data_IF_429359419797
#
_entry.id   IF_429359419797
#
_cell.length_a   1.000
_cell.length_b   1.000
_cell.length_c   1.000
_cell.angle_alpha   90.00
_cell.angle_beta   90.00
_cell.angle_gamma   90.00
#
_symmetry.space_group_name_H-M   'P 1'
#
loop_
_entity.id
_entity.type
_entity.pdbx_description
1 polymer ?
#
# COMPACT_ATOMS: atom_id res chain seq x y z
N UNK A 1 7.94 -17.68 -41.45
CA UNK A 1 6.42 -18.19 -42.91
C UNK A 1 5.76 -16.90 -42.66
N UNK A 2 5.34 -16.99 -44.26
CA UNK A 2 4.73 -16.23 -45.41
C UNK A 2 3.13 -15.51 -44.42
N UNK A 3 2.91 -14.08 -44.87
CA UNK A 3 1.36 -13.58 -45.05
C UNK A 3 1.66 -12.83 -45.90
N UNK A 4 0.64 -12.89 -46.44
CA UNK A 4 0.45 -11.92 -48.02
C UNK A 4 -0.96 -10.93 -47.90
N UNK A 5 -0.48 -9.76 -48.12
CA UNK A 5 -1.43 -8.99 -49.49
C UNK A 5 -2.68 -9.00 -49.08
N UNK A 6 -3.43 -7.99 -48.84
CA UNK A 6 -4.55 -7.43 -49.63
C UNK A 6 -5.02 -6.34 -49.08
N UNK A 7 -4.84 -4.92 -50.37
CA UNK A 7 -6.30 -4.59 -50.78
C UNK A 7 -5.74 -3.62 -51.68
N UNK A 8 -6.85 -4.07 -52.83
CA UNK A 8 -6.92 -3.40 -53.84
C UNK A 8 -7.96 -2.23 -54.50
N UNK A 9 -7.79 -0.97 -55.27
CA UNK A 9 -8.37 0.10 -55.21
C UNK A 9 -8.49 1.49 -55.98
N UNK A 10 -7.88 1.10 -56.81
CA UNK A 10 -7.40 2.14 -57.92
C UNK A 10 -8.39 3.78 -58.38
N UNK A 11 -8.24 4.04 -59.30
CA UNK A 11 -8.71 5.19 -60.57
C UNK A 11 -8.97 6.43 -59.58
N UNK A 12 -8.75 7.94 -60.54
CA UNK A 12 -8.72 7.71 -61.71
C UNK A 12 -8.62 9.40 -61.64
N UNK A 13 -7.68 10.38 -62.16
CA UNK A 13 -7.89 11.90 -62.80
C UNK A 13 -6.25 12.13 -63.36
N UNK A 14 -6.94 11.90 -65.02
CA UNK A 14 -5.88 12.86 -65.62
C UNK A 14 -5.81 13.96 -66.00
N UNK A 15 -5.08 14.85 -66.45
CA UNK A 15 -4.71 16.55 -66.92
C UNK A 15 -4.68 15.99 -68.33
N UNK A 16 -5.62 16.93 -69.14
CA UNK A 16 -5.26 17.54 -70.75
C UNK A 16 -4.77 18.69 -70.62
N UNK A 17 -3.70 18.68 -71.44
CA UNK A 17 -3.30 20.21 -71.61
C UNK A 17 -3.31 20.39 -72.76
N UNK A 18 -3.65 21.85 -72.63
CA UNK A 18 -3.92 22.75 -74.59
C UNK A 18 -3.54 24.08 -74.40
N UNK A 19 -2.60 24.09 -75.06
CA UNK A 19 -2.00 25.75 -75.82
C UNK A 19 -2.70 26.77 -75.90
N UNK A 20 -2.23 27.92 -75.29
CA UNK A 20 -2.27 29.09 -75.81
C UNK A 20 -3.39 29.94 -77.20
N UNK A 21 -3.78 30.63 -76.77
CA UNK A 21 -3.59 31.97 -77.57
C UNK A 21 -3.41 32.86 -77.13
N UNK A 22 -3.32 34.30 -78.07
CA UNK A 22 -2.54 35.80 -77.92
C UNK A 22 -3.74 36.63 -77.97
N UNK A 23 -3.47 37.98 -77.69
CA UNK A 23 -4.40 38.82 -77.05
C UNK A 23 -5.68 39.44 -77.70
N UNK A 24 -6.64 39.33 -77.14
CA UNK A 24 -8.04 40.08 -77.66
C UNK A 24 -7.79 41.86 -77.02
N UNK A 25 -7.56 42.70 -77.82
CA UNK A 25 -7.59 44.31 -77.22
C UNK A 25 -8.58 44.15 -76.15
N UNK A 26 -8.68 44.53 -75.55
CA UNK A 26 -9.42 45.29 -74.69
C UNK A 26 -9.33 46.63 -75.24
N UNK A 27 -10.64 47.37 -76.02
CA UNK A 27 -10.99 48.33 -76.26
C UNK A 27 -11.26 49.06 -75.23
N UNK A 28 -11.04 49.99 -75.04
CA UNK A 28 -11.26 51.07 -73.08
C UNK A 28 -12.22 51.84 -73.50
N UNK A 29 -13.29 50.99 -73.70
CA UNK A 29 -14.79 51.60 -73.58
C UNK A 29 -14.33 52.79 -71.82
N UNK A 30 -15.11 53.61 -71.91
CA UNK A 30 -15.70 54.39 -71.02
C UNK A 30 -17.09 53.75 -70.63
N UNK A 31 -16.81 52.07 -70.27
CA UNK A 31 -18.44 51.45 -70.11
C UNK A 31 -18.69 52.68 -68.80
N UNK A 32 -19.66 53.46 -68.52
CA UNK A 32 -19.76 54.35 -67.85
C UNK A 32 -20.17 53.52 -66.44
N UNK A 33 -20.12 53.77 -65.37
CA UNK A 33 -19.85 52.99 -63.68
C UNK A 33 -20.55 53.24 -63.74
N UNK A 34 -21.87 52.70 -63.89
CA UNK A 34 -23.26 52.46 -63.09
C UNK A 34 -23.14 51.98 -62.00
N UNK A 35 -23.17 52.27 -60.70
CA UNK A 35 -23.67 51.86 -59.40
C UNK A 35 -25.65 51.76 -59.35
N UNK A 36 -25.69 51.52 -57.98
CA UNK A 36 -26.70 50.40 -58.02
C UNK A 36 -27.42 50.81 -56.59
N UNK A 37 -29.02 51.09 -56.44
CA UNK A 37 -29.38 51.75 -54.95
C UNK A 37 -31.16 51.03 -54.49
N UNK A 38 -31.81 51.21 -54.90
CA UNK A 38 -33.57 50.16 -54.68
C UNK A 38 -34.07 50.47 -55.97
N UNK A 39 -34.55 50.05 -57.04
CA UNK A 39 -35.02 50.24 -58.31
C UNK A 39 -34.08 50.72 -59.39
N UNK A 40 -33.63 51.96 -59.47
CA UNK A 40 -33.61 52.28 -60.90
C UNK A 40 -31.70 52.57 -61.42
N UNK A 41 -30.98 52.31 -62.09
CA UNK A 41 -29.97 52.26 -62.52
C UNK A 41 -29.15 53.43 -62.19
N UNK A 42 -28.00 54.20 -61.60
CA UNK A 42 -27.27 55.31 -61.04
C UNK A 42 -26.04 55.27 -62.06
N UNK A 43 -25.53 55.98 -62.37
CA UNK A 43 -24.21 55.99 -63.15
C UNK A 43 -23.78 57.03 -61.97
N UNK A 44 -21.92 56.34 -61.47
CA UNK A 44 -21.28 56.87 -60.45
C UNK A 44 -20.87 58.46 -60.63
N UNK A 45 -20.80 58.74 -62.18
CA UNK A 45 -20.56 60.43 -62.62
C UNK A 45 -21.98 61.29 -62.22
N UNK A 46 -22.75 60.95 -61.72
CA UNK A 46 -24.11 61.73 -61.07
C UNK A 46 -23.71 62.32 -59.68
N UNK A 47 -23.49 60.44 -58.94
CA UNK A 47 -23.36 60.75 -57.47
C UNK A 47 -22.29 61.91 -56.92
N UNK A 48 -21.12 61.66 -58.44
CA UNK A 48 -20.40 62.56 -57.37
C UNK A 48 -20.24 63.98 -57.89
N UNK A 49 -20.83 64.36 -58.98
CA UNK A 49 -21.52 65.74 -59.61
C UNK A 49 -22.15 66.20 -58.58
N UNK A 50 -23.14 65.69 -57.67
CA UNK A 50 -24.02 66.21 -56.84
C UNK A 50 -23.30 66.25 -55.66
N UNK A 51 -22.13 65.38 -55.31
CA UNK A 51 -21.34 65.85 -54.47
C UNK A 51 -20.93 67.23 -54.16
N UNK A 52 -20.00 66.91 -55.83
CA UNK A 52 -19.36 68.84 -55.68
C UNK A 52 -20.32 69.88 -55.90
N UNK A 53 -21.70 69.48 -56.41
CA UNK A 53 -22.74 70.62 -56.44
C UNK A 53 -23.35 71.17 -55.12
N UNK A 54 -23.56 69.76 -53.86
CA UNK A 54 -23.40 70.55 -52.45
C UNK A 54 -22.35 71.07 -51.97
N UNK A 55 -21.22 71.12 -52.43
CA UNK A 55 -20.15 71.64 -51.84
C UNK A 55 -19.87 73.19 -52.76
N UNK A 56 -20.26 73.25 -53.51
CA UNK A 56 -20.51 74.82 -54.80
C UNK A 56 -21.81 75.47 -54.19
N UNK A 57 -22.59 74.79 -53.64
CA UNK A 57 -23.99 75.29 -53.07
C UNK A 57 -23.58 75.89 -51.76
N UNK A 58 -22.97 75.28 -50.67
CA UNK A 58 -22.12 75.30 -49.59
C UNK A 58 -21.01 76.21 -49.29
N UNK A 59 -21.02 77.05 -50.49
CA UNK A 59 -19.40 77.21 -50.54
C UNK A 59 -18.12 77.04 -50.10
N UNK A 60 -18.32 75.56 -49.98
CA UNK A 60 -16.93 75.12 -49.30
C UNK A 60 -15.94 74.64 -50.28
N UNK A 61 -14.88 74.74 -50.21
CA UNK A 61 -14.19 74.05 -51.28
C UNK A 61 -13.59 72.49 -51.31
N UNK A 62 -13.71 71.94 -49.86
CA UNK A 62 -13.82 70.61 -49.38
C UNK A 62 -15.28 70.31 -49.00
N UNK A 63 -15.60 69.05 -49.22
CA UNK A 63 -17.16 68.40 -48.50
C UNK A 63 -17.21 68.80 -47.07
N UNK A 64 -18.38 69.45 -46.42
CA UNK A 64 -18.59 69.22 -45.13
C UNK A 64 -18.66 68.24 -45.12
N UNK A 65 -18.49 67.77 -43.91
CA UNK A 65 -18.75 66.31 -42.86
C UNK A 65 -20.04 65.66 -43.14
N UNK A 66 -21.48 66.13 -43.04
CA UNK A 66 -22.42 65.33 -43.43
C UNK A 66 -22.43 65.46 -44.82
N UNK A 67 -21.86 66.03 -45.70
CA UNK A 67 -21.90 66.26 -47.52
C UNK A 67 -20.90 64.73 -47.82
N UNK A 68 -19.75 64.19 -47.13
CA UNK A 68 -18.98 63.63 -47.21
C UNK A 68 -19.46 62.08 -46.47
N UNK A 69 -20.13 62.08 -45.32
CA UNK A 69 -20.94 61.08 -45.07
C UNK A 69 -22.33 60.85 -45.95
N UNK A 70 -22.59 61.98 -46.26
CA UNK A 70 -23.77 61.67 -47.50
C UNK A 70 -23.22 61.46 -48.78
N UNK A 71 -22.35 61.47 -49.12
CA UNK A 71 -21.26 60.74 -50.36
C UNK A 71 -20.62 59.67 -50.31
N UNK A 72 -20.33 59.31 -49.20
CA UNK A 72 -20.24 57.92 -48.75
C UNK A 72 -21.02 57.07 -48.36
N UNK A 73 -22.20 57.02 -47.66
CA UNK A 73 -23.67 56.65 -47.62
C UNK A 73 -23.91 56.41 -48.97
N UNK A 74 -24.03 57.37 -50.26
CA UNK A 74 -24.61 57.09 -51.40
C UNK A 74 -23.92 56.19 -52.21
N UNK A 75 -22.46 55.78 -51.61
CA UNK A 75 -21.60 55.19 -53.00
C UNK A 75 -21.85 53.81 -51.92
N UNK A 76 -21.76 53.59 -50.56
CA UNK A 76 -22.38 52.70 -49.80
C UNK A 76 -23.75 52.88 -49.54
N UNK A 77 -24.68 53.53 -50.57
CA UNK A 77 -26.03 52.86 -50.96
C UNK A 77 -26.08 52.60 -52.29
N UNK A 78 -24.98 52.51 -52.96
CA UNK A 78 -25.04 52.28 -54.82
C UNK A 78 -23.85 51.46 -54.81
N UNK A 79 -22.68 50.52 -54.33
CA UNK A 79 -22.13 49.35 -54.99
C UNK A 79 -23.22 47.99 -54.01
N UNK A 80 -23.93 48.20 -53.53
CA UNK A 80 -25.03 47.17 -52.43
C UNK A 80 -24.15 46.92 -51.20
N UNK A 81 -22.46 47.00 -50.86
CA UNK A 81 -22.26 47.32 -48.85
C UNK A 81 -22.52 48.54 -49.05
N UNK A 82 -23.04 48.10 -48.17
CA UNK A 82 -23.18 49.51 -46.54
C UNK A 82 -21.93 49.71 -45.63
N UNK A 83 -21.55 50.70 -45.10
CA UNK A 83 -20.33 50.84 -44.34
C UNK A 83 -20.25 49.65 -43.55
N UNK A 84 -21.00 49.31 -42.62
CA UNK A 84 -21.83 48.44 -41.87
C UNK A 84 -21.96 46.90 -42.61
N UNK A 85 -20.88 46.50 -43.59
CA UNK A 85 -21.07 45.15 -44.32
C UNK A 85 -19.59 45.04 -45.30
N UNK A 86 -18.84 46.28 -45.17
CA UNK A 86 -16.98 46.08 -45.62
C UNK A 86 -16.28 45.66 -44.16
N UNK A 87 -16.99 45.81 -43.22
CA UNK A 87 -16.50 45.38 -41.99
C UNK A 87 -16.90 43.98 -41.85
N UNK A 88 -18.03 43.61 -42.27
CA UNK A 88 -18.12 42.33 -42.66
C UNK A 88 -17.72 42.16 -43.49
N UNK A 89 -16.63 41.84 -44.34
CA UNK A 89 -15.78 41.40 -44.73
C UNK A 89 -14.74 41.04 -44.06
N UNK A 90 -14.65 41.88 -42.98
CA UNK A 90 -13.13 41.66 -42.61
C UNK A 90 -13.42 40.61 -40.75
N UNK A 91 -14.61 41.08 -40.25
CA UNK A 91 -15.03 40.02 -39.40
C UNK A 91 -15.10 38.60 -38.94
N UNK A 92 -15.67 37.89 -39.93
CA UNK A 92 -15.37 36.50 -40.20
C UNK A 92 -13.79 36.31 -41.12
N UNK A 93 -13.42 36.93 -41.35
CA UNK A 93 -11.62 36.90 -42.18
C UNK A 93 -11.02 36.61 -41.00
N UNK A 94 -11.31 37.59 -40.17
CA UNK A 94 -10.49 37.54 -38.23
C UNK A 94 -11.40 36.31 -37.65
N UNK A 95 -12.58 35.61 -37.72
CA UNK A 95 -13.26 34.43 -37.20
C UNK A 95 -12.84 33.16 -38.00
N UNK A 96 -12.54 33.17 -39.07
CA UNK A 96 -12.13 32.10 -40.33
C UNK A 96 -10.62 31.93 -39.58
N UNK A 97 -9.80 33.28 -39.29
CA UNK A 97 -8.45 32.75 -38.57
C UNK A 97 -7.84 32.35 -37.10
N UNK A 98 -9.44 32.68 -36.30
CA UNK A 98 -9.39 32.79 -35.25
C UNK A 98 -10.20 31.20 -34.48
N UNK A 99 -11.46 31.01 -35.33
CA UNK A 99 -11.48 29.42 -35.44
C UNK A 99 -10.55 28.49 -35.25
N UNK A 100 -10.24 27.52 -34.26
CA UNK A 100 -9.20 26.26 -33.99
C UNK A 100 -8.92 25.82 -35.88
N UNK A 101 -7.90 25.70 -36.38
CA UNK A 101 -7.62 25.41 -37.54
C UNK A 101 -7.88 24.30 -37.78
N UNK A 102 -7.95 23.12 -39.02
CA UNK A 102 -8.37 21.67 -38.61
C UNK A 102 -7.55 20.87 -38.10
N UNK A 103 -6.72 21.52 -38.06
CA UNK A 103 -5.09 21.06 -37.39
C UNK A 103 -4.92 21.15 -35.74
N UNK A 104 -5.68 21.17 -34.94
CA UNK A 104 -5.62 21.95 -33.96
C UNK A 104 -7.11 20.98 -33.09
N UNK A 105 -7.89 20.74 -33.81
CA UNK A 105 -8.91 20.17 -33.88
C UNK A 105 -8.86 18.57 -33.71
N UNK A 106 -7.57 17.95 -35.16
CA UNK A 106 -7.15 16.85 -35.30
C UNK A 106 -6.15 16.61 -33.85
N UNK A 107 -5.87 17.55 -33.61
CA UNK A 107 -4.65 17.47 -32.13
C UNK A 107 -5.43 17.01 -31.00
N UNK A 108 -6.65 17.99 -30.68
CA UNK A 108 -7.44 17.77 -29.53
C UNK A 108 -7.75 16.40 -29.86
N UNK A 109 -8.19 15.66 -30.46
CA UNK A 109 -8.96 14.58 -31.25
C UNK A 109 -7.68 13.75 -30.48
N UNK A 110 -6.66 13.45 -31.24
CA UNK A 110 -5.94 12.70 -31.23
C UNK A 110 -5.29 12.75 -29.64
N UNK A 111 -4.86 14.03 -28.46
CA UNK A 111 -4.76 14.16 -26.95
C UNK A 111 -5.78 13.35 -26.16
N UNK A 112 -7.30 13.66 -26.53
CA UNK A 112 -8.27 12.96 -25.98
C UNK A 112 -8.21 11.07 -26.14
N UNK A 113 -7.98 10.68 -27.59
CA UNK A 113 -7.95 9.21 -27.78
C UNK A 113 -6.74 8.90 -26.68
N UNK A 114 -5.53 9.27 -27.03
CA UNK A 114 -4.43 9.13 -26.43
C UNK A 114 -4.29 9.01 -24.57
N UNK A 115 -5.41 9.80 -23.92
CA UNK A 115 -5.87 10.06 -22.63
C UNK A 115 -6.60 8.82 -22.38
N UNK A 116 -7.54 8.66 -23.53
CA UNK A 116 -8.19 7.30 -23.29
C UNK A 116 -7.60 5.90 -23.09
N UNK A 117 -6.74 5.84 -23.88
CA UNK A 117 -6.19 4.69 -23.97
C UNK A 117 -4.81 4.51 -22.62
N UNK A 118 -5.08 5.79 -22.24
CA UNK A 118 -4.58 5.81 -20.52
C UNK A 118 -5.12 5.08 -19.93
N UNK A 119 -6.10 5.77 -19.17
CA UNK A 119 -6.94 5.04 -18.84
C UNK A 119 -7.37 4.40 -18.50
N UNK A 120 -7.92 3.45 -19.87
CA UNK A 120 -7.74 1.93 -20.10
C UNK A 120 -6.76 0.92 -19.54
N UNK A 121 -5.17 1.86 -19.76
CA UNK A 121 -4.12 0.88 -19.14
C UNK A 121 -4.32 1.16 -17.50
N UNK A 122 -4.61 2.04 -17.19
CA UNK A 122 -4.59 2.31 -15.47
C UNK A 122 -5.78 1.21 -15.46
N UNK A 123 -6.63 0.99 -15.69
CA UNK A 123 -7.80 0.16 -15.07
C UNK A 123 -7.34 -1.23 -15.44
N UNK A 124 -6.48 -1.64 -16.30
CA UNK A 124 -6.12 -2.61 -16.97
C UNK A 124 -5.52 -2.94 -15.57
N UNK A 125 -4.40 -2.09 -15.23
CA UNK A 125 -3.53 -2.28 -14.05
C UNK A 125 -4.11 -2.26 -11.93
N UNK A 126 -5.42 -1.74 -12.10
CA UNK A 126 -6.12 -2.29 -11.22
C UNK A 126 -6.93 -3.18 -11.32
N UNK A 127 -7.31 -4.02 -12.11
CA UNK A 127 -7.75 -4.99 -12.03
C UNK A 127 -7.03 -6.09 -11.85
N UNK A 128 -5.38 -6.31 -12.64
CA UNK A 128 -4.69 -7.25 -12.48
C UNK A 128 -3.95 -7.17 -10.37
N UNK A 129 -3.99 -5.80 -10.28
CA UNK A 129 -3.73 -5.76 -8.88
C UNK A 129 -4.68 -6.49 -8.12
N UNK A 130 -6.23 -5.75 -8.43
CA UNK A 130 -7.29 -6.73 -7.79
C UNK A 130 -7.66 -8.06 -7.39
N UNK A 131 -6.72 -9.01 -8.81
CA UNK A 131 -6.40 -10.52 -9.16
C UNK A 131 -5.05 -11.17 -8.34
N UNK A 132 -4.22 -9.74 -8.38
CA UNK A 132 -3.17 -10.39 -7.21
C UNK A 132 -3.58 -10.54 -6.31
N UNK A 133 -4.57 -9.31 -5.61
CA UNK A 133 -4.94 -9.29 -3.93
C UNK A 133 -5.92 -10.24 -3.43
N UNK A 134 -7.00 -11.03 -4.56
CA UNK A 134 -7.45 -12.21 -4.69
C UNK A 134 -7.15 -13.12 -4.51
N UNK A 135 -6.22 -13.60 -4.99
CA UNK A 135 -5.06 -14.74 -4.75
C UNK A 135 -4.21 -14.82 -3.55
N UNK A 136 -3.44 -13.47 -3.01
CA UNK A 136 -3.03 -13.58 -1.53
C UNK A 136 -4.10 -13.68 -0.31
N UNK A 137 -5.44 -13.31 -0.12
CA UNK A 137 -6.72 -13.25 0.78
C UNK A 137 -6.15 -14.96 1.13
N UNK A 138 -6.62 -15.95 0.08
CA UNK A 138 -6.33 -17.47 0.66
C UNK A 138 -5.18 -17.69 1.70
N UNK A 139 -3.59 -17.18 1.08
CA UNK A 139 -2.64 -17.60 1.65
C UNK A 139 -2.42 -17.03 2.97
N UNK A 140 -3.37 -15.80 3.06
CA UNK A 140 -3.50 -15.03 4.42
C UNK A 140 -4.14 -15.96 5.49
N UNK A 141 -5.35 -16.09 4.96
CA UNK A 141 -6.04 -17.12 5.63
C UNK A 141 -5.69 -18.61 5.80
N UNK A 142 -5.46 -19.31 4.90
CA UNK A 142 -4.12 -20.26 5.52
C UNK A 142 -3.12 -20.33 6.46
N UNK A 143 -2.73 -19.27 6.29
CA UNK A 143 -1.52 -18.84 7.59
C UNK A 143 -1.92 -18.38 8.61
N UNK A 144 -3.09 -17.58 8.74
CA UNK A 144 -3.80 -17.69 10.23
C UNK A 144 -4.60 -18.41 10.53
N UNK A 145 -4.89 -19.94 10.26
CA UNK A 145 -5.57 -20.91 10.49
C UNK A 145 -4.21 -21.86 10.91
N UNK A 146 -3.08 -21.82 9.71
CA UNK A 146 -2.07 -22.68 10.87
C UNK A 146 -1.56 -22.33 12.14
N UNK A 147 -1.55 -20.82 12.05
CA UNK A 147 -1.11 -20.26 13.18
C UNK A 147 -2.36 -20.58 14.51
N UNK A 148 -3.63 -20.78 14.25
CA UNK A 148 -4.58 -20.95 15.28
C UNK A 148 -4.37 -22.74 15.68
N UNK A 149 -4.46 -23.09 15.17
CA UNK A 149 -3.74 -24.52 15.17
C UNK A 149 -2.87 -24.79 16.33
N UNK A 150 -1.35 -24.25 15.81
CA UNK A 150 -0.28 -24.16 16.56
C UNK A 150 -0.42 -23.76 17.84
N UNK A 151 -0.93 -22.36 18.49
CA UNK A 151 -1.58 -21.90 19.50
C UNK A 151 -2.61 -23.17 19.98
N UNK A 152 -3.12 -23.47 19.27
CA UNK A 152 -4.37 -24.61 19.85
C UNK A 152 -3.40 -25.65 20.63
N UNK A 153 -1.99 -26.27 19.88
CA UNK A 153 -1.52 -27.58 20.20
C UNK A 153 -0.41 -26.55 21.97
N UNK A 154 0.38 -25.97 21.51
CA UNK A 154 1.21 -25.13 22.73
C UNK A 154 0.22 -25.14 23.89
N UNK A 155 -1.14 -24.81 23.77
CA UNK A 155 -2.33 -24.41 24.85
C UNK A 155 -2.50 -26.04 25.29
N UNK A 156 -2.38 -27.40 24.71
CA UNK A 156 -2.49 -28.48 25.40
C UNK A 156 -1.15 -28.67 26.08
N UNK A 157 0.22 -28.89 25.53
CA UNK A 157 1.65 -28.69 25.93
C UNK A 157 1.84 -28.45 27.07
N UNK A 158 1.21 -26.52 27.30
CA UNK A 158 0.96 -26.00 28.69
C UNK A 158 0.26 -26.62 29.60
N UNK A 159 -1.08 -27.15 29.16
CA UNK A 159 -1.87 -28.01 30.46
C UNK A 159 -1.14 -28.80 30.84
N UNK A 160 -0.61 -30.11 29.92
CA UNK A 160 0.01 -31.18 30.04
C UNK A 160 0.88 -30.89 31.21
N UNK A 161 1.60 -29.97 31.05
CA UNK A 161 3.21 -29.73 31.57
C UNK A 161 2.84 -28.99 32.85
N UNK A 162 1.42 -28.52 33.34
CA UNK A 162 0.75 -27.66 34.61
C UNK A 162 0.48 -28.51 34.83
N UNK A 163 -0.59 -29.87 34.74
CA UNK A 163 -0.65 -31.17 35.77
C UNK A 163 0.39 -32.07 36.18
N UNK A 164 1.50 -32.00 34.82
CA UNK A 164 2.62 -32.72 35.81
C UNK A 164 3.85 -31.78 36.98
N UNK A 165 3.86 -30.87 37.12
CA UNK A 165 3.86 -29.85 37.99
C UNK A 165 3.12 -29.96 39.14
N UNK A 166 1.87 -29.98 39.04
CA UNK A 166 1.14 -30.54 40.18
C UNK A 166 1.04 -31.73 40.97
N UNK A 167 1.72 -32.79 40.45
CA UNK A 167 2.11 -34.17 40.48
C UNK A 167 3.45 -33.84 41.09
N UNK A 168 4.24 -33.55 40.49
CA UNK A 168 5.90 -33.11 41.43
C UNK A 168 5.49 -32.22 43.01
N UNK A 169 4.76 -31.09 42.74
CA UNK A 169 5.01 -30.57 44.33
C UNK A 169 3.67 -31.36 45.18
N UNK A 170 2.74 -32.26 44.60
CA UNK A 170 2.40 -33.21 45.71
C UNK A 170 3.28 -34.18 45.92
N UNK A 171 4.15 -34.82 45.04
CA UNK A 171 5.30 -35.97 45.67
C UNK A 171 6.67 -35.05 46.55
N UNK A 172 6.36 -33.73 45.88
CA UNK A 172 7.61 -33.21 47.40
C UNK A 172 7.04 -32.95 48.40
N UNK A 173 5.71 -32.66 48.53
CA UNK A 173 5.25 -32.55 50.01
C UNK A 173 4.60 -34.21 50.59
N UNK A 174 4.48 -35.08 50.11
CA UNK A 174 4.36 -36.22 50.82
C UNK A 174 5.98 -36.35 51.27
N UNK A 175 6.88 -36.04 50.38
CA UNK A 175 8.33 -36.51 50.81
C UNK A 175 9.25 -35.65 51.90
N UNK A 176 8.53 -34.67 52.05
CA UNK A 176 8.92 -33.63 52.92
C UNK A 176 8.03 -34.12 54.37
N UNK A 177 6.80 -34.56 54.59
CA UNK A 177 6.27 -34.90 55.30
C UNK A 177 6.83 -36.55 55.92
N UNK A 178 7.19 -37.52 55.35
CA UNK A 178 8.35 -38.58 55.72
C UNK A 178 9.21 -38.19 55.81
N UNK A 179 9.90 -37.00 55.77
CA UNK A 179 11.37 -36.46 56.42
C UNK A 179 11.05 -36.21 57.67
N UNK A 180 10.16 -35.21 57.79
CA UNK A 180 9.67 -34.45 59.18
C UNK A 180 9.68 -35.58 60.16
N UNK A 181 8.76 -37.38 59.92
CA UNK A 181 9.06 -38.08 60.59
C UNK A 181 9.74 -39.18 60.84
N UNK A 182 10.77 -39.29 60.00
CA UNK A 182 12.24 -39.38 60.75
C UNK A 182 13.17 -38.63 61.27
N UNK A 183 13.02 -37.48 61.23
CA UNK A 183 13.70 -36.38 62.19
C UNK A 183 12.90 -36.58 63.22
N UNK A 184 11.64 -36.85 63.58
CA UNK A 184 11.01 -36.87 64.93
C UNK A 184 11.43 -38.15 65.28
N UNK A 185 11.85 -39.28 64.92
CA UNK A 185 12.36 -40.79 65.03
C UNK A 185 13.52 -40.68 65.71
N UNK A 186 14.88 -39.65 65.06
CA UNK A 186 15.55 -39.48 65.38
C UNK A 186 16.05 -38.64 66.19
N UNK A 187 15.05 -37.83 66.43
CA UNK A 187 15.45 -36.74 67.76
C UNK A 187 14.83 -37.37 69.43
N UNK A 188 13.93 -38.67 68.76
CA UNK A 188 13.57 -38.72 69.90
C UNK A 188 14.59 -40.11 70.44
N UNK A 189 14.70 -40.85 69.16
CA UNK A 189 16.32 -41.76 69.32
C UNK A 189 17.05 -41.39 70.12
N UNK A 190 17.41 -39.93 69.64
CA UNK A 190 18.67 -39.25 70.58
C UNK A 190 19.00 -39.29 72.08
N UNK A 191 17.85 -38.36 72.11
CA UNK A 191 17.11 -38.40 73.68
C UNK A 191 16.96 -39.87 74.78
N UNK A 192 16.41 -40.75 74.03
CA UNK A 192 16.23 -42.01 74.90
C UNK A 192 18.42 -42.76 74.58
N UNK A 193 18.69 -42.32 73.57
CA UNK A 193 20.27 -42.73 74.33
C UNK A 193 20.78 -41.86 75.12
N UNK A 194 21.13 -39.97 75.18
CA UNK A 194 21.12 -39.61 76.27
C UNK A 194 21.07 -39.73 77.74
N UNK A 195 19.62 -40.33 77.65
CA UNK A 195 19.13 -40.74 79.19
C UNK A 195 19.72 -41.88 79.08
N UNK A 196 20.43 -42.88 78.73
CA UNK A 196 20.57 -44.32 78.63
C UNK A 196 22.19 -44.01 79.19
N UNK A 197 22.73 -42.89 78.75
CA UNK A 197 24.43 -42.50 79.14
C UNK A 197 24.39 -41.97 80.41
N UNK A 198 23.37 -41.07 80.89
CA UNK A 198 23.56 -40.47 82.45
C UNK A 198 23.43 -41.92 83.38
N UNK A 199 22.45 -42.39 82.92
CA UNK A 199 22.61 -43.81 83.87
C UNK A 199 23.35 -44.79 84.02
N UNK A 200 24.23 -45.33 82.87
CA UNK A 200 25.69 -45.45 82.48
C UNK A 200 26.43 -45.15 83.63
N UNK A 201 26.74 -43.26 83.16
CA UNK A 201 27.49 -42.41 84.45
C UNK A 201 26.98 -42.30 85.48
N UNK A 202 26.18 -42.97 85.92
CA UNK A 202 25.85 -43.07 87.62
C UNK A 202 26.32 -44.14 88.18
N UNK A 203 26.13 -45.03 87.31
CA UNK A 203 26.44 -46.56 87.50
C UNK A 203 27.65 -47.37 87.76
N UNK A 204 28.86 -45.89 86.80
CA UNK A 204 30.19 -45.59 86.79
C UNK A 204 30.51 -45.56 88.55
N UNK A 205 30.31 -43.99 88.72
CA UNK A 205 30.54 -43.47 89.92
C UNK A 205 29.95 -44.52 90.90
N UNK A 206 29.09 -45.27 90.90
CA UNK A 206 29.19 -45.93 92.17
C UNK A 206 29.58 -47.28 91.86
N UNK A 207 30.10 -47.33 91.03
CA UNK A 207 31.09 -49.10 90.70
C UNK A 207 32.39 -48.34 91.03
N UNK A 208 33.07 -47.28 91.03
CA UNK A 208 34.47 -46.68 91.33
C UNK A 208 34.32 -46.30 92.89
N UNK A 209 33.41 -45.93 93.58
CA UNK A 209 33.19 -46.14 94.81
C UNK A 209 33.56 -47.25 95.65
N UNK A 210 32.80 -48.37 94.79
CA UNK A 210 32.95 -49.31 95.83
C UNK A 210 34.01 -50.04 95.26
N UNK A 211 34.73 -49.97 94.37
CA UNK A 211 35.96 -50.08 94.09
C UNK A 211 37.00 -49.84 94.82
N UNK A 212 36.61 -48.56 95.41
CA UNK A 212 37.66 -47.78 96.29
C UNK A 212 37.32 -48.42 97.60
N UNK A 213 36.35 -48.90 98.56
CA UNK A 213 36.05 -49.58 99.39
C UNK A 213 36.60 -51.19 99.28
N UNK A 214 36.90 -51.63 98.34
CA UNK A 214 37.36 -53.12 97.79
C UNK A 214 38.60 -53.15 98.05
N UNK A 215 39.00 -52.13 97.23
CA UNK A 215 40.52 -51.87 97.81
C UNK A 215 41.25 -51.27 98.91
N UNK A 216 40.33 -50.90 99.93
CA UNK A 216 40.93 -51.38 100.70
C UNK A 216 41.12 -52.31 101.86
N UNK A 217 39.99 -53.38 101.25
CA UNK A 217 40.02 -54.76 101.72
C UNK A 217 41.14 -55.46 101.70
N UNK A 218 41.24 -55.62 100.32
CA UNK A 218 42.14 -57.00 99.18
C UNK A 218 43.82 -56.21 99.38
N UNK A 219 44.36 -56.39 100.59
CA UNK A 219 45.47 -56.45 101.11
C UNK A 219 46.42 -57.69 101.98
N UNK A 220 46.12 -58.63 101.88
CA UNK A 220 47.04 -59.94 101.88
C UNK A 220 45.91 -61.30 101.63
N UNK A 221 46.50 -61.55 100.26
CA UNK A 221 46.78 -63.04 100.24
C UNK A 221 46.80 -64.07 101.08
N UNK A 222 46.81 -64.77 101.55
CA UNK A 222 45.11 -65.69 101.01
C UNK A 222 45.10 -65.74 99.35
N UNK A 223 45.97 -65.24 98.60
CA UNK A 223 45.69 -64.67 97.10
C UNK A 223 44.85 -65.81 96.02
N UNK A 224 44.17 -67.24 96.46
CA UNK A 224 43.61 -67.75 95.78
C UNK A 224 42.63 -68.49 96.38
N UNK A 225 42.72 -68.13 97.80
CA UNK A 225 41.18 -68.19 98.19
C UNK A 225 40.03 -67.00 98.30
N UNK A 226 41.44 -65.87 98.22
CA UNK A 226 40.87 -64.53 98.27
C UNK A 226 40.86 -64.11 96.48
N UNK A 227 40.59 -64.57 95.85
CA UNK A 227 40.30 -64.77 94.26
C UNK A 227 39.33 -65.88 93.88
N UNK A 228 39.12 -66.74 94.40
CA UNK A 228 37.90 -67.73 95.34
C UNK A 228 36.71 -67.00 95.64
N UNK A 229 37.30 -66.10 96.87
CA UNK A 229 36.01 -65.43 97.43
C UNK A 229 35.66 -64.13 96.85
N UNK A 230 36.43 -63.60 96.41
CA UNK A 230 36.36 -62.30 95.91
C UNK A 230 36.05 -62.47 94.22
N UNK A 231 35.96 -63.92 93.87
CA UNK A 231 34.54 -64.68 92.76
C UNK A 231 33.37 -64.55 93.42
N UNK A 232 33.33 -65.11 94.21
CA UNK A 232 31.97 -65.26 94.86
C UNK A 232 31.43 -64.00 95.24
N UNK A 233 32.10 -63.00 95.61
CA UNK A 233 31.36 -61.43 96.03
C UNK A 233 31.54 -60.70 94.73
N UNK A 234 32.48 -60.88 93.87
CA UNK A 234 32.20 -59.94 92.56
C UNK A 234 31.23 -60.48 91.47
N UNK A 235 30.68 -61.90 91.82
CA UNK A 235 29.80 -62.71 91.44
C UNK A 235 28.06 -62.40 92.45
N UNK A 236 28.40 -61.33 92.84
CA UNK A 236 26.77 -60.72 93.98
C UNK A 236 25.77 -59.96 92.99
N UNK A 237 25.76 -60.37 91.48
CA UNK A 237 24.87 -60.21 90.32
C UNK A 237 23.78 -61.37 90.74
N UNK A 238 22.57 -60.88 90.81
CA UNK A 238 21.15 -61.93 91.52
C UNK A 238 20.80 -62.53 90.64
N UNK A 239 20.88 -62.53 89.16
CA UNK A 239 20.51 -63.74 88.11
C UNK A 239 21.71 -64.99 87.57
N UNK A 240 22.79 -64.84 89.02
CA UNK A 240 24.12 -65.75 88.97
C UNK A 240 23.43 -66.22 89.75
N UNK A 241 24.28 -67.98 90.16
CA UNK A 241 24.28 -69.09 91.29
C UNK A 241 25.44 -67.90 92.59
N UNK A 242 25.00 -68.03 93.57
CA UNK A 242 25.93 -67.56 94.72
C UNK A 242 26.74 -68.57 95.21
N UNK A 243 27.81 -68.31 94.83
CA UNK A 243 29.07 -69.13 95.47
C UNK A 243 29.35 -68.48 97.20
N UNK A 244 29.62 -69.32 97.92
CA UNK A 244 29.54 -69.63 99.42
C UNK A 244 31.06 -69.04 99.78
N UNK A 245 31.30 -68.05 100.49
CA UNK A 245 32.71 -67.16 101.05
C UNK A 245 32.92 -68.40 102.17
N UNK A 246 34.64 -68.72 102.12
CA UNK A 246 34.64 -69.87 103.21
C UNK A 246 36.34 -69.11 103.90
N UNK A 247 36.90 -70.21 105.13
CA UNK A 247 37.93 -68.87 106.13
C UNK A 247 38.91 -70.28 106.19
N UNK A 248 40.11 -70.10 106.44
CA UNK A 248 41.46 -70.37 106.76
C UNK A 248 41.39 -71.29 108.58
N UNK A 249 40.77 -71.59 109.16
CA UNK A 249 40.85 -72.42 110.56
C UNK A 249 41.28 -74.17 110.12
N UNK A 250 41.30 -74.44 111.06
CA UNK A 250 42.05 -75.92 111.14
C UNK A 250 40.67 -76.97 111.13
N UNK A 251 39.30 -76.28 111.33
CA UNK A 251 38.33 -77.40 110.54
C UNK A 251 38.32 -77.20 109.31
N UNK A 252 38.55 -76.49 108.13
CA UNK A 252 38.82 -76.43 106.82
C UNK A 252 39.10 -77.89 106.06
N UNK A 253 38.05 -78.62 106.18
CA UNK A 253 38.23 -79.78 105.43
C UNK A 253 37.85 -79.76 104.31
N UNK A 254 39.83 -79.58 103.75
CA UNK A 254 39.72 -79.66 102.10
C UNK A 254 39.18 -80.76 100.95
N UNK A 255 38.58 -82.26 101.84
CA UNK A 255 38.28 -82.78 101.12
C UNK A 255 36.81 -83.47 100.73
N UNK A 256 36.18 -82.26 101.73
CA UNK A 256 34.38 -82.00 101.39
C UNK A 256 34.12 -80.53 101.35
N UNK A 257 35.04 -79.49 100.73
CA UNK A 257 34.86 -78.65 101.14
C UNK A 257 34.71 -78.20 99.27
N UNK A 258 36.22 -78.31 98.63
CA UNK A 258 36.71 -78.63 97.64
C UNK A 258 35.50 -78.71 96.63
N UNK A 259 35.44 -80.66 96.40
CA UNK A 259 34.32 -80.91 95.76
C UNK A 259 32.61 -79.88 95.58
N UNK A 260 32.80 -79.29 96.59
CA UNK A 260 31.05 -78.38 96.51
C UNK A 260 31.94 -77.15 95.81
N UNK A 261 32.76 -76.12 95.89
CA UNK A 261 33.04 -75.31 95.49
C UNK A 261 33.84 -75.19 94.02
N UNK A 262 33.69 -76.37 93.57
CA UNK A 262 33.76 -76.78 92.48
C UNK A 262 32.41 -76.95 91.37
N UNK A 263 31.68 -77.64 92.40
CA UNK A 263 29.88 -77.63 91.63
C UNK A 263 29.50 -76.54 91.26
N UNK A 264 29.61 -75.66 92.17
CA UNK A 264 29.24 -74.23 92.47
C UNK A 264 29.48 -73.57 91.28
N UNK A 265 31.39 -73.67 91.10
CA UNK A 265 32.13 -72.86 90.32
C UNK A 265 31.20 -73.80 88.51
N UNK A 266 31.05 -74.62 88.23
CA UNK A 266 30.32 -75.32 87.43
C UNK A 266 29.40 -74.55 86.69
N UNK A 267 28.60 -74.48 87.19
CA UNK A 267 27.45 -73.53 87.12
C UNK A 267 27.32 -72.54 86.86
N UNK A 268 27.91 -71.43 87.75
CA UNK A 268 28.50 -70.33 87.19
C UNK A 268 29.31 -70.32 85.57
N UNK A 269 29.81 -71.37 85.74
CA UNK A 269 30.53 -71.32 84.25
C UNK A 269 29.26 -71.42 82.98
N UNK A 270 28.35 -72.23 82.98
CA UNK A 270 27.58 -72.56 82.33
C UNK A 270 26.49 -70.99 82.04
N UNK A 271 26.53 -70.39 83.14
CA UNK A 271 25.43 -69.37 83.01
C UNK A 271 26.10 -68.17 82.23
N UNK A 272 27.74 -68.21 82.92
CA UNK A 272 28.70 -67.54 82.03
C UNK A 272 29.44 -67.58 80.06
N UNK A 273 28.90 -68.80 80.16
CA UNK A 273 28.60 -69.72 78.59
C UNK A 273 27.60 -68.97 77.64
N UNK A 274 26.49 -68.91 78.64
CA UNK A 274 25.34 -68.66 77.96
C UNK A 274 25.25 -66.66 77.71
N UNK A 275 25.94 -66.26 78.49
CA UNK A 275 26.75 -64.72 78.39
C UNK A 275 27.30 -64.28 77.21
N UNK A 276 28.64 -65.37 76.85
CA UNK A 276 29.18 -65.52 75.90
C UNK A 276 28.47 -65.55 74.77
N UNK A 277 27.42 -66.76 74.69
CA UNK A 277 27.06 -67.30 73.32
C UNK A 277 25.98 -65.53 73.19
N UNK A 278 25.37 -64.80 74.14
CA UNK A 278 24.74 -63.95 74.13
C UNK A 278 25.38 -62.69 73.15
N UNK A 279 26.82 -62.47 73.94
CA UNK A 279 27.54 -61.39 73.61
C UNK A 279 27.87 -61.76 72.07
N UNK A 280 28.03 -63.65 71.76
CA UNK A 280 28.34 -63.52 70.42
C UNK A 280 27.14 -63.70 69.26
N UNK A 281 26.04 -63.42 69.81
CA UNK A 281 25.27 -63.01 68.87
C UNK A 281 24.83 -61.31 68.75
N UNK A 282 25.22 -60.87 69.89
CA UNK A 282 25.18 -59.60 69.54
C UNK A 282 26.01 -58.83 68.73
N UNK A 283 27.55 -59.34 68.61
CA UNK A 283 28.93 -59.45 67.73
C UNK A 283 28.35 -60.03 66.19
N UNK A 284 27.38 -60.72 66.53
CA UNK A 284 26.64 -61.41 64.69
C UNK A 284 25.65 -60.34 64.28
N UNK A 285 25.12 -59.83 65.15
CA UNK A 285 23.79 -58.79 65.03
C UNK A 285 24.96 -57.75 64.06
N UNK A 286 25.81 -57.24 64.85
CA UNK A 286 26.26 -56.21 64.52
C UNK A 286 26.92 -55.99 63.60
N UNK A 287 27.73 -57.52 62.67
CA UNK A 287 28.24 -57.95 61.48
C UNK A 287 27.15 -57.92 60.77
N UNK A 288 25.80 -58.04 60.57
CA UNK A 288 24.87 -57.82 59.70
C UNK A 288 24.55 -56.70 60.05
N UNK A 289 24.26 -56.03 60.39
CA UNK A 289 23.79 -54.17 61.05
C UNK A 289 25.18 -53.64 59.72
N UNK A 290 26.20 -53.55 60.02
CA UNK A 290 27.34 -53.54 58.91
C UNK A 290 27.23 -53.38 57.59
N UNK A 291 27.31 -54.90 57.46
CA UNK A 291 26.55 -55.51 56.05
C UNK A 291 25.60 -55.02 55.64
N UNK A 292 24.41 -54.83 55.92
CA UNK A 292 23.17 -53.67 55.86
C UNK A 292 23.54 -52.19 55.61
N UNK A 293 24.20 -51.45 56.06
CA UNK A 293 24.76 -50.23 56.33
C UNK A 293 25.67 -50.11 54.93
N UNK A 294 27.14 -51.16 54.56
CA UNK A 294 27.50 -51.74 53.23
C UNK A 294 26.50 -51.34 52.18
N UNK A 295 25.55 -51.89 52.20
CA UNK A 295 25.17 -52.71 50.53
C UNK A 295 23.82 -51.17 50.69
N UNK A 296 23.52 -50.67 51.94
CA UNK A 296 23.46 -49.50 50.91
C UNK A 296 23.94 -48.16 51.10
N UNK A 297 25.14 -47.81 51.50
CA UNK A 297 26.44 -47.02 50.97
C UNK A 297 26.49 -47.42 49.44
N UNK A 298 26.19 -48.63 48.91
CA UNK A 298 26.65 -48.64 47.95
C UNK A 298 25.71 -48.10 46.80
N UNK A 299 24.74 -48.47 46.97
CA UNK A 299 23.17 -48.42 46.78
C UNK A 299 22.78 -46.56 46.50
N UNK A 300 23.47 -45.98 47.64
CA UNK A 300 23.49 -44.33 47.96
C UNK A 300 24.64 -43.83 47.01
N UNK A 301 25.47 -44.59 46.73
CA UNK A 301 26.51 -43.98 45.53
C UNK A 301 26.24 -44.01 44.37
N UNK A 302 25.84 -45.37 44.18
CA UNK A 302 24.54 -45.71 42.79
C UNK A 302 23.86 -44.21 42.18
N UNK A 303 23.12 -44.24 43.50
CA UNK A 303 22.23 -43.04 43.09
C UNK A 303 22.75 -41.65 42.96
N UNK A 304 23.81 -41.46 43.32
CA UNK A 304 24.76 -40.24 43.54
C UNK A 304 25.13 -40.02 42.17
N UNK A 305 25.58 -40.99 41.73
CA UNK A 305 26.34 -41.24 40.39
C UNK A 305 25.48 -40.79 38.86
N UNK A 306 24.22 -41.67 38.72
CA UNK A 306 23.35 -41.09 38.66
C UNK A 306 22.84 -39.74 38.53
N UNK A 307 22.75 -39.02 39.40
CA UNK A 307 22.15 -37.87 39.49
C UNK A 307 23.25 -36.78 39.17
N UNK A 308 24.05 -37.09 39.25
CA UNK A 308 25.61 -36.42 38.72
C UNK A 308 25.42 -36.15 37.09
N UNK A 309 25.12 -37.91 36.83
CA UNK A 309 24.93 -37.59 34.84
C UNK A 309 23.54 -36.75 34.38
N UNK A 310 22.53 -37.31 35.33
CA UNK A 310 21.48 -36.23 34.86
C UNK A 310 21.56 -34.76 34.95
N UNK A 311 22.59 -34.25 36.17
CA UNK A 311 23.12 -33.40 35.95
C UNK A 311 23.77 -32.48 34.92
N UNK A 312 24.75 -33.25 34.51
CA UNK A 312 25.50 -32.82 33.21
C UNK A 312 24.38 -33.05 32.03
N UNK A 313 23.96 -33.86 31.90
CA UNK A 313 22.68 -33.67 30.71
C UNK A 313 21.95 -32.91 30.78
N UNK A 314 21.49 -32.46 31.76
CA UNK A 314 20.69 -31.02 31.45
C UNK A 314 20.91 -29.84 31.58
N UNK A 315 23.06 -30.16 32.03
CA UNK A 315 23.38 -28.59 31.99
C UNK A 315 23.64 -28.83 30.11
N UNK A 316 24.06 -29.73 29.87
CA UNK A 316 24.55 -29.23 28.22
C UNK A 316 23.29 -29.15 27.07
N UNK A 317 22.34 -29.66 27.69
CA UNK A 317 20.49 -29.00 27.24
C UNK A 317 20.55 -27.91 27.63
N UNK A 318 20.35 -26.87 28.61
CA UNK A 318 20.72 -25.50 28.90
C UNK A 318 21.28 -24.61 27.98
N UNK A 319 22.75 -25.05 27.82
CA UNK A 319 23.49 -24.73 27.61
C UNK A 319 23.15 -24.29 26.05
N UNK A 320 22.73 -25.10 25.05
CA UNK A 320 22.15 -25.87 24.09
C UNK A 320 21.19 -24.56 23.48
N UNK A 321 20.30 -24.65 24.23
CA UNK A 321 19.01 -23.58 24.38
C UNK A 321 19.54 -22.16 24.30
N UNK A 322 20.34 -21.86 25.40
CA UNK A 322 21.28 -20.58 25.06
C UNK A 322 21.64 -20.36 23.94
N UNK A 323 22.28 -21.35 22.82
CA UNK A 323 22.70 -21.21 21.77
C UNK A 323 21.76 -21.00 20.90
N UNK A 324 20.30 -21.41 21.09
CA UNK A 324 19.50 -21.18 20.10
C UNK A 324 18.75 -20.14 20.46
N UNK A 325 18.45 -19.67 21.69
CA UNK A 325 18.89 -18.41 22.53
C UNK A 325 19.21 -17.20 21.14
N UNK A 326 20.28 -17.34 21.66
CA UNK A 326 21.50 -16.25 20.99
C UNK A 326 21.29 -15.96 19.62
N UNK A 327 20.81 -17.62 18.76
CA UNK A 327 20.84 -17.61 17.27
C UNK A 327 19.29 -16.62 17.04
N UNK A 328 18.37 -16.98 17.67
CA UNK A 328 17.09 -16.40 17.44
C UNK A 328 17.09 -15.15 17.82
N UNK A 329 17.50 -14.55 18.80
CA UNK A 329 18.21 -13.01 18.97
C UNK A 329 18.23 -12.59 17.82
N UNK A 330 19.86 -13.02 17.77
CA UNK A 330 20.02 -12.68 16.31
C UNK A 330 19.67 -12.36 14.67
N UNK A 331 18.96 -13.75 14.81
CA UNK A 331 17.72 -13.51 13.68
C UNK A 331 16.61 -12.64 13.74
N UNK A 332 16.26 -11.99 14.70
CA UNK A 332 15.62 -11.11 15.09
C UNK A 332 15.71 -10.00 14.75
N UNK A 333 17.02 -9.22 15.30
CA UNK A 333 17.56 -7.95 15.17
C UNK A 333 18.03 -8.22 13.60
N UNK A 334 18.15 -9.10 13.04
CA UNK A 334 18.53 -9.02 11.80
C UNK A 334 17.15 -8.37 10.86
N UNK A 335 16.48 -9.03 11.48
CA UNK A 335 14.60 -8.94 10.41
C UNK A 335 14.17 -7.43 11.22
N UNK A 336 14.48 -7.12 12.25
CA UNK A 336 14.26 -5.38 12.82
C UNK A 336 15.01 -4.52 11.55
N UNK A 337 15.88 -4.90 11.12
CA UNK A 337 17.32 -3.80 10.45
C UNK A 337 16.15 -3.89 9.16
N UNK A 338 16.27 -5.10 8.85
CA UNK A 338 15.80 -5.58 7.11
C UNK A 338 14.22 -4.77 7.33
N UNK A 339 13.44 -4.33 7.85
CA UNK A 339 11.97 -4.21 8.43
C UNK A 339 11.81 -2.69 8.23
N UNK A 340 13.10 -2.22 9.20
CA UNK A 340 13.34 -0.67 9.17
C UNK A 340 14.00 -0.50 8.26
N UNK A 341 15.00 -0.43 7.79
CA UNK A 341 15.23 -0.12 5.54
C UNK A 341 14.09 0.27 4.97
N UNK A 342 13.35 -1.09 4.81
CA UNK A 342 12.39 -1.25 4.26
C UNK A 342 10.79 -0.04 4.77
N UNK A 343 10.90 -0.07 5.45
CA UNK A 343 9.82 1.12 5.99
C UNK A 343 10.35 2.12 6.08
N UNK A 344 11.79 2.69 5.47
CA UNK A 344 12.47 4.07 5.05
C UNK A 344 12.70 4.15 3.79
N UNK A 345 13.04 3.01 3.03
CA UNK A 345 12.50 3.36 1.35
C UNK A 345 11.19 3.41 1.26
N UNK A 346 10.17 3.20 1.59
CA UNK A 346 8.74 3.17 1.54
C UNK A 346 8.36 4.50 1.89
N UNK A 347 8.40 5.21 2.74
CA UNK A 347 8.37 6.32 3.45
C UNK A 347 9.25 7.53 2.16
N UNK A 348 10.50 7.25 1.74
CA UNK A 348 10.83 8.02 0.52
C UNK A 348 10.26 7.73 -0.55
N UNK A 349 10.09 6.76 -1.06
CA UNK A 349 8.85 6.46 -2.46
C UNK A 349 7.63 7.04 -1.90
N UNK A 350 7.12 7.48 -0.79
CA UNK A 350 5.78 8.23 -0.65
C UNK A 350 5.59 9.23 -0.98
N UNK A 351 7.09 10.44 -0.49
CA UNK A 351 7.68 11.39 -0.25
C UNK A 351 7.99 12.08 -1.87
N UNK A 352 8.51 10.98 -2.71
CA UNK A 352 8.83 11.47 -4.01
C UNK A 352 7.48 11.64 -5.21
N UNK A 353 6.53 10.74 -4.26
CA UNK A 353 5.35 10.46 -5.08
C UNK A 353 3.78 11.85 -4.81
N UNK A 354 4.31 11.93 -3.53
CA UNK A 354 3.69 13.60 -2.68
C UNK A 354 4.08 14.56 -3.61
N UNK A 355 5.29 15.06 -3.53
CA UNK A 355 6.04 15.77 -4.59
C UNK A 355 5.53 15.61 -6.12
N UNK A 356 5.28 14.41 -6.64
CA UNK A 356 4.37 14.75 -8.11
C UNK A 356 3.46 15.40 -7.78
N UNK A 357 2.32 14.60 -7.07
CA UNK A 357 0.99 14.97 -7.50
C UNK A 357 1.01 16.15 -6.85
N UNK A 358 1.67 16.99 -6.11
CA UNK A 358 1.86 18.93 -5.72
C UNK A 358 2.42 19.12 -6.82
N UNK A 359 3.39 19.04 -7.92
CA UNK A 359 3.12 19.25 -9.20
C UNK A 359 2.29 18.85 -9.61
N UNK A 360 1.92 17.91 -10.01
CA UNK A 360 0.21 17.71 -10.70
C UNK A 360 -0.62 18.50 -10.97
N UNK A 361 -0.80 18.78 -9.43
CA UNK A 361 -2.26 19.78 -9.16
C UNK A 361 -1.47 21.64 -9.33
N UNK A 362 -0.50 21.35 -9.70
CA UNK A 362 -0.31 23.23 -9.71
C UNK A 362 -0.56 22.84 -11.30
N UNK A 363 -0.25 22.40 -12.28
CA UNK A 363 0.05 21.96 -13.81
C UNK A 363 -2.02 22.03 -13.90
N UNK A 364 -2.77 21.12 -13.39
CA UNK A 364 -4.33 21.14 -13.07
C UNK A 364 -4.53 22.27 -12.90
N UNK A 365 -4.30 23.40 -12.01
CA UNK A 365 -4.82 24.51 -11.84
C UNK A 365 -4.02 25.46 -12.80
N UNK A 366 -3.31 25.35 -13.38
CA UNK A 366 -2.76 26.26 -14.66
C UNK A 366 -3.55 25.67 -16.10
N UNK A 367 -3.43 24.78 -15.96
CA UNK A 367 -3.98 24.12 -17.35
C UNK A 367 -5.82 24.59 -17.34
N UNK A 368 -6.33 24.81 -16.05
CA UNK A 368 -7.72 25.16 -15.87
C UNK A 368 -7.87 26.40 -15.93
N UNK A 369 -6.88 27.36 -15.74
CA UNK A 369 -7.24 29.01 -16.06
C UNK A 369 -6.73 29.34 -17.52
N UNK A 370 -6.10 28.33 -17.75
CA UNK A 370 -5.69 28.39 -19.66
C UNK A 370 -7.19 27.81 -20.42
N UNK A 371 -8.10 27.26 -19.67
CA UNK A 371 -9.19 26.84 -20.28
C UNK A 371 -10.36 27.82 -20.19
N UNK A 372 -10.42 28.37 -18.91
CA UNK A 372 -11.21 29.21 -18.39
C UNK A 372 -11.22 30.70 -19.51
N UNK A 373 -9.82 30.78 -19.30
CA UNK A 373 -9.61 32.26 -20.55
C UNK A 373 -9.82 31.31 -22.01
N UNK A 374 -9.68 30.05 -22.78
CA UNK A 374 -10.14 29.76 -23.92
C UNK A 374 -11.46 29.80 -24.04
N UNK A 375 -12.84 29.74 -22.88
CA UNK A 375 -14.02 29.70 -22.87
C UNK A 375 -14.32 31.35 -22.69
N UNK A 376 -13.70 32.33 -22.16
CA UNK A 376 -14.41 33.42 -22.45
C UNK A 376 -13.88 34.02 -23.93
N UNK A 377 -12.50 33.59 -24.29
CA UNK A 377 -12.31 33.80 -25.61
C UNK A 377 -13.07 33.33 -27.11
N UNK A 378 -13.73 31.97 -26.71
CA UNK A 378 -14.59 31.66 -27.12
C UNK A 378 -15.56 32.26 -26.85
N UNK A 379 -16.60 32.56 -26.06
CA UNK A 379 -17.76 33.42 -26.01
C UNK A 379 -17.65 34.77 -26.79
N UNK A 380 -16.47 35.87 -26.58
CA UNK A 380 -16.15 36.59 -27.48
C UNK A 380 -16.31 36.45 -28.88
N UNK A 381 -15.49 35.46 -29.39
CA UNK A 381 -15.63 35.19 -30.56
C UNK A 381 -16.57 34.71 -31.77
N UNK A 382 -17.54 34.39 -30.84
CA UNK A 382 -19.02 33.42 -30.79
C UNK A 382 -19.97 34.70 -30.84
N UNK A 383 -19.81 35.70 -29.76
CA UNK A 383 -20.85 37.43 -30.40
C UNK A 383 -20.13 37.72 -31.18
N UNK A 384 -18.79 37.73 -31.59
CA UNK A 384 -18.40 38.58 -32.87
C UNK A 384 -19.26 38.04 -34.32
N UNK A 385 -19.05 36.78 -34.46
CA UNK A 385 -19.61 35.50 -35.19
C UNK A 385 -21.05 36.01 -35.54
N UNK A 386 -22.27 36.37 -34.41
CA UNK A 386 -22.87 36.45 -34.41
C UNK A 386 -23.50 37.69 -34.70
N UNK A 387 -22.67 38.95 -34.71
CA UNK A 387 -22.86 40.27 -35.10
C UNK A 387 -22.45 39.90 -37.18
N UNK A 388 -20.90 39.45 -37.25
CA UNK A 388 -21.07 39.05 -38.77
C UNK A 388 -21.89 38.52 -39.55
N UNK A 389 -22.84 37.44 -39.08
CA UNK A 389 -23.20 36.73 -40.28
C UNK A 389 -24.86 37.51 -40.00
N UNK A 390 -24.93 38.62 -39.25
CA UNK A 390 -26.48 39.63 -39.19
C UNK A 390 -25.91 40.66 -40.55
N UNK A 391 -24.82 41.57 -39.75
CA UNK A 391 -24.31 42.67 -40.28
C UNK A 391 -24.22 42.12 -41.79
N UNK A 392 -23.05 41.21 -42.06
CA UNK A 392 -22.57 40.62 -43.65
C UNK A 392 -23.86 39.91 -44.38
N UNK A 393 -25.05 39.93 -43.83
CA UNK A 393 -26.95 40.20 -44.58
C UNK A 393 -27.38 40.72 -44.63
N UNK A 394 -27.56 41.82 -44.05
CA UNK A 394 -27.84 43.36 -44.43
C UNK A 394 -26.54 43.91 -45.72
N UNK A 395 -25.60 42.93 -46.06
CA UNK A 395 -24.62 43.72 -47.47
C UNK A 395 -25.40 42.87 -48.46
N UNK A 396 -25.37 41.47 -48.28
CA UNK A 396 -25.82 40.59 -49.02
C UNK A 396 -27.26 41.10 -49.90
N UNK A 397 -28.33 41.38 -48.41
CA UNK A 397 -29.49 42.24 -48.84
C UNK A 397 -29.26 43.35 -49.94
N UNK A 398 -28.16 44.50 -49.19
CA UNK A 398 -27.71 45.37 -50.13
C UNK A 398 -27.58 45.22 -51.60
N UNK A 399 -26.04 44.00 -51.50
CA UNK A 399 -25.92 44.09 -53.20
C UNK A 399 -27.29 43.46 -53.99
N UNK A 400 -28.03 42.49 -52.98
CA UNK A 400 -29.13 42.31 -53.96
C UNK A 400 -30.23 43.66 -54.45
N UNK A 401 -31.04 44.36 -53.06
CA UNK A 401 -31.80 45.50 -54.02
C UNK A 401 -30.70 46.25 -54.89
N UNK A 402 -29.46 46.13 -54.47
CA UNK A 402 -28.52 47.23 -55.46
C UNK A 402 -28.63 46.46 -56.76
N UNK A 403 -27.91 45.41 -57.07
CA UNK A 403 -28.06 44.95 -58.40
C UNK A 403 -29.71 45.15 -59.01
N UNK A 404 -30.58 44.88 -58.35
CA UNK A 404 -31.81 45.32 -58.77
C UNK A 404 -32.11 46.73 -59.69
N UNK A 405 -31.36 47.69 -58.84
CA UNK A 405 -31.17 48.89 -59.18
C UNK A 405 -30.93 48.76 -60.64
N UNK A 406 -30.02 48.21 -60.99
CA UNK A 406 -29.43 48.12 -62.19
C UNK A 406 -30.39 47.20 -63.53
N UNK A 407 -30.96 46.43 -63.18
CA UNK A 407 -31.87 45.84 -63.79
C UNK A 407 -32.97 46.68 -64.21
N UNK A 408 -33.55 47.54 -63.26
CA UNK A 408 -34.93 48.19 -63.58
C UNK A 408 -34.89 49.48 -64.67
N UNK A 409 -34.01 51.12 -64.30
CA UNK A 409 -33.61 51.30 -65.19
C UNK A 409 -32.78 51.03 -66.44
N UNK A 410 -32.17 49.98 -66.97
CA UNK A 410 -31.45 49.90 -67.76
C UNK A 410 -32.76 49.22 -68.37
N UNK A 411 -33.78 48.53 -67.95
CA UNK A 411 -35.10 47.84 -68.96
C UNK A 411 -35.48 49.03 -69.41
N UNK A 412 -36.09 50.19 -68.35
CA UNK A 412 -36.73 51.71 -68.77
C UNK A 412 -35.83 52.40 -69.77
N UNK A 413 -34.22 52.39 -69.99
CA UNK A 413 -33.87 53.33 -70.47
C UNK A 413 -33.62 52.47 -72.14
N UNK A 414 -33.83 51.02 -72.09
CA UNK A 414 -34.09 49.89 -73.27
C UNK A 414 -35.16 49.91 -73.96
N UNK A 415 -36.32 50.36 -73.02
CA UNK A 415 -37.56 50.67 -73.59
C UNK A 415 -37.82 52.03 -74.28
N UNK A 416 -36.88 52.99 -73.55
CA UNK A 416 -37.23 54.71 -73.98
C UNK A 416 -36.23 54.38 -75.51
N UNK A 417 -35.04 53.65 -75.66
CA UNK A 417 -34.62 53.68 -77.17
C UNK A 417 -35.38 53.10 -78.01
N UNK A 418 -35.87 51.94 -77.63
CA UNK A 418 -37.11 51.12 -78.67
C UNK A 418 -38.22 51.68 -78.64
N UNK A 419 -38.35 53.01 -78.05
CA UNK A 419 -39.60 53.94 -78.25
C UNK A 419 -38.91 54.71 -79.54
N UNK A 420 -37.62 55.32 -79.39
CA UNK A 420 -36.43 56.38 -80.26
C UNK A 420 -36.88 55.42 -80.78
N UNK A 421 -36.54 54.29 -81.32
CA UNK A 421 -35.97 53.85 -82.83
C UNK A 421 -37.23 53.88 -83.65
N UNK A 422 -38.73 53.08 -83.20
CA UNK A 422 -39.88 53.42 -83.68
C UNK A 422 -40.24 54.73 -84.11
N UNK A 423 -39.86 55.69 -83.26
CA UNK A 423 -40.33 56.83 -83.78
C UNK A 423 -39.39 57.50 -85.15
N UNK A 424 -37.88 57.21 -84.52
CA UNK A 424 -36.88 57.37 -86.23
C UNK A 424 -37.09 56.59 -87.36
N UNK A 425 -38.08 55.22 -87.16
CA UNK A 425 -38.67 54.51 -87.91
C UNK A 425 -39.91 55.00 -88.75
N UNK A 426 -41.00 55.82 -88.07
CA UNK A 426 -41.74 56.35 -88.49
C UNK A 426 -41.34 57.81 -89.08
N UNK A 427 -40.30 58.42 -88.87
CA UNK A 427 -39.69 59.29 -89.42
C UNK A 427 -39.37 59.03 -90.72
N UNK A 428 -38.29 58.18 -91.21
CA UNK A 428 -37.82 57.73 -92.14
C UNK A 428 -38.80 56.79 -93.25
N UNK A 429 -40.00 56.81 -92.43
CA UNK A 429 -40.74 56.23 -93.61
C UNK A 429 -41.62 57.43 -94.22
N UNK A 430 -41.98 58.63 -93.19
CA UNK A 430 -42.69 59.87 -93.74
C UNK A 430 -41.65 60.31 -94.64
N UNK A 431 -39.91 60.58 -94.58
CA UNK A 431 -39.09 61.01 -95.14
C UNK A 431 -39.37 60.11 -96.41
N UNK A 432 -39.54 59.01 -96.73
CA UNK A 432 -39.41 58.21 -97.96
C UNK A 432 -40.60 58.46 -98.28
N UNK A 433 -41.66 58.24 -97.88
CA UNK A 433 -43.19 58.84 -98.65
C UNK A 433 -43.41 60.00 -99.33
N UNK A 434 -42.04 60.93 -98.98
CA UNK A 434 -41.84 62.59 -99.05
C UNK A 434 -41.68 62.73 -100.25
N UNK A 435 -39.98 61.99 -100.17
CA UNK A 435 -39.38 61.66 -101.26
C UNK A 435 -39.92 60.85 -102.66
N UNK A 436 -40.92 60.09 -102.20
CA UNK A 436 -41.35 59.05 -103.73
C UNK A 436 -41.92 60.61 -103.98
N UNK A 437 -43.17 61.01 -103.24
CA UNK A 437 -44.46 62.32 -103.69
C UNK A 437 -43.44 63.06 -104.51
N UNK A 438 -42.38 63.78 -103.98
CA UNK A 438 -41.73 64.97 -104.51
C UNK A 438 -41.12 64.47 -106.00
N UNK A 439 -40.59 62.96 -106.06
CA UNK A 439 -40.08 62.27 -106.88
C UNK A 439 -40.90 62.32 -108.15
N UNK A 440 -42.07 61.69 -107.65
CA UNK A 440 -43.55 61.54 -108.47
C UNK A 440 -43.98 63.10 -109.26
N UNK A 441 -44.19 63.68 -108.04
CA UNK A 441 -44.22 65.00 -108.84
C UNK A 441 -42.80 66.12 -109.65
N UNK A 442 -41.88 65.15 -109.49
CA UNK A 442 -40.46 65.62 -110.47
C UNK A 442 -40.90 64.15 -112.11
N UNK A 443 -41.06 63.37 -111.73
CA UNK A 443 -41.51 62.94 -112.65
C UNK A 443 -42.83 63.38 -113.95
N UNK A 444 -44.00 64.19 -112.91
CA UNK A 444 -45.25 64.96 -113.56
C UNK A 444 -44.78 66.33 -114.02
N UNK A 445 -43.75 66.89 -113.39
CA UNK A 445 -43.23 68.12 -113.94
C UNK A 445 -41.99 68.29 -115.51
N UNK A 446 -40.98 66.76 -115.36
CA UNK A 446 -40.71 66.05 -116.64
C UNK A 446 -41.41 65.63 -117.62
N UNK A 447 -42.95 65.21 -117.25
CA UNK A 447 -44.08 64.88 -118.53
C UNK A 447 -44.42 66.12 -118.60
N UNK A 448 -44.48 67.04 -117.56
CA UNK A 448 -45.24 68.31 -118.48
C UNK A 448 -44.33 69.32 -119.07
N UNK A 449 -43.13 69.24 -118.94
CA UNK A 449 -42.12 69.68 -120.02
C UNK A 449 -42.01 69.11 -121.32
N UNK A 450 -42.17 67.80 -121.41
CA UNK A 450 -42.12 66.80 -122.49
C UNK A 450 -42.97 67.70 -123.41
N UNK A 451 -44.26 67.69 -123.06
CA UNK A 451 -45.33 68.34 -123.80
C UNK A 451 -45.19 69.82 -124.35
N UNK A 452 -44.35 70.33 -123.92
CA UNK A 452 -44.01 71.67 -124.45
C UNK A 452 -42.48 71.13 -125.89
N UNK A 453 -41.59 70.57 -125.67
CA UNK A 453 -40.68 70.07 -126.60
C UNK A 453 -41.22 69.98 -128.00
N UNK A 454 -42.13 70.34 -128.76
CA UNK A 454 -42.52 69.79 -129.85
C UNK A 454 -43.32 69.02 -130.96
#
# INVERSE_FOLDING_TARGET
MVVFITHLGRDQFGYPPYSAYAPMSIELKQDEIFLSEGNESVPASKIIFNMYRKCVEANSPDPPLQVREEFEQEIAHSFGCRPEDVDELRVQLAELSNKPSLSTLIQEERDLRSNLASIERELAEQNDRLHQLKNRIPEAEMKANGSAANLQEIRSQVGETATEVEKLENLIASQRAQYGDIVNAYQNLQERYRNRCAVRDDLLRQLDGRSIELVRMDKPVAPALDEYNSLAVRMSDSSLPQLKMRTYLHTFDALKEIPIICSELAEVRTKLAALAEKSHGESAAKRKEVESIQTECANKREQVAKLEHDLEESSREYEEFQRQAAKRKEAFAHWLMETEVAIDEARQSALAKKENIEKLQMEIQQNKKNYEYYLDLNRKMKVYCENYEKESVELLRGVKNRLEIKAERRKAEETALMEVILELESQSSQLTNQYESLLEDVKSLANRMSKYSK
#
